data_IF_603800969307
#
_entry.id   IF_603800969307
#
_cell.length_a   1.000
_cell.length_b   1.000
_cell.length_c   1.000
_cell.angle_alpha   90.00
_cell.angle_beta   90.00
_cell.angle_gamma   90.00
#
_symmetry.space_group_name_H-M   'P 1'
#
loop_
_entity.id
_entity.type
_entity.pdbx_description
1 polymer ?
#
# COMPACT_ATOMS: atom_id res chain seq x y z
N UNK A 1 -18.87 -13.64 16.77
CA UNK A 1 -18.72 -12.52 17.66
C UNK A 1 -16.71 -12.63 17.88
N UNK A 2 -15.78 -13.50 17.54
CA UNK A 2 -14.74 -13.40 17.95
C UNK A 2 -13.83 -12.51 16.78
N UNK A 3 -14.36 -12.87 15.04
CA UNK A 3 -13.06 -11.60 14.71
C UNK A 3 -13.42 -10.58 14.67
N UNK A 4 -14.29 -9.92 15.61
CA UNK A 4 -14.45 -8.19 16.14
C UNK A 4 -13.29 -7.84 16.67
N UNK A 5 -13.17 -8.58 17.91
CA UNK A 5 -11.93 -8.52 18.91
C UNK A 5 -10.43 -8.71 18.29
N UNK A 6 -10.47 -9.60 17.25
CA UNK A 6 -8.72 -9.22 16.87
C UNK A 6 -8.96 -8.25 15.86
N UNK A 7 -9.82 -7.86 15.08
CA UNK A 7 -9.65 -6.87 14.27
C UNK A 7 -9.17 -5.78 15.04
N UNK A 8 -10.15 -5.35 15.98
CA UNK A 8 -9.95 -4.14 17.24
C UNK A 8 -8.76 -4.33 17.88
N UNK A 9 -8.16 -4.97 18.08
CA UNK A 9 -7.19 -5.64 19.08
C UNK A 9 -5.38 -5.38 18.56
N UNK A 10 -5.54 -6.03 16.81
CA UNK A 10 -4.25 -6.02 16.07
C UNK A 10 -4.44 -5.26 15.27
N UNK A 11 -5.81 -3.93 14.81
CA UNK A 11 -4.91 -2.49 14.31
C UNK A 11 -5.26 -1.44 15.12
N UNK A 12 -5.62 -1.62 16.22
CA UNK A 12 -5.70 -0.57 17.10
C UNK A 12 -5.30 0.49 16.36
N UNK A 13 -5.22 2.03 17.18
CA UNK A 13 -5.08 3.64 16.94
C UNK A 13 -3.97 3.53 15.98
N UNK A 14 -3.07 2.70 15.99
CA UNK A 14 -1.98 2.67 15.50
C UNK A 14 -2.03 2.21 14.26
N UNK A 15 -2.79 1.54 13.36
CA UNK A 15 -2.51 1.25 12.17
C UNK A 15 -1.94 2.11 11.16
N UNK A 16 -2.54 3.40 11.18
CA UNK A 16 -1.64 4.42 10.23
C UNK A 16 -0.21 4.50 10.75
N UNK A 17 0.64 4.53 11.59
CA UNK A 17 1.21 4.69 12.08
C UNK A 17 2.36 3.75 11.62
N UNK A 18 2.15 2.39 11.83
CA UNK A 18 2.87 1.01 11.71
C UNK A 18 2.58 0.39 10.23
N UNK A 19 0.94 0.06 10.07
CA UNK A 19 0.82 -0.91 9.02
C UNK A 19 0.79 -0.25 7.93
N UNK A 20 0.43 1.01 7.86
CA UNK A 20 0.31 1.75 6.69
C UNK A 20 1.48 2.38 5.96
N UNK A 21 2.61 2.52 6.70
CA UNK A 21 4.32 3.23 5.88
C UNK A 21 5.32 1.67 5.89
N UNK A 22 4.72 0.22 6.66
CA UNK A 22 5.12 -1.10 6.11
C UNK A 22 4.66 -1.47 4.94
N UNK A 23 3.45 -1.53 4.77
CA UNK A 23 2.95 -1.85 3.52
C UNK A 23 2.98 -0.76 2.54
N UNK A 24 3.47 0.33 2.50
CA UNK A 24 3.90 1.15 1.28
C UNK A 24 4.83 1.02 0.80
N UNK A 25 5.64 0.81 1.91
CA UNK A 25 7.16 0.62 1.42
C UNK A 25 7.61 -0.82 1.01
N UNK A 26 6.73 -1.77 1.55
CA UNK A 26 6.70 -2.97 0.65
C UNK A 26 6.56 -2.95 -1.33
N UNK A 27 5.35 -2.09 -1.18
CA UNK A 27 5.04 -2.21 -2.51
C UNK A 27 6.09 -1.08 -2.97
N UNK A 28 6.34 0.04 -2.64
CA UNK A 28 6.95 0.55 -3.66
C UNK A 28 8.32 -0.01 -3.77
N UNK A 29 8.84 -0.85 -2.60
CA UNK A 29 9.83 -1.74 -3.48
C UNK A 29 9.67 -2.62 -4.13
N UNK A 30 8.48 -3.36 -4.26
CA UNK A 30 8.47 -4.68 -5.25
C UNK A 30 8.73 -3.43 -6.60
N UNK A 31 7.59 -2.90 -6.71
CA UNK A 31 7.55 -1.90 -7.58
C UNK A 31 8.67 -1.07 -8.66
N UNK A 32 9.40 -0.53 -7.63
CA UNK A 32 11.26 -0.22 -7.77
C UNK A 32 12.36 -1.39 -8.59
N UNK A 33 11.42 -2.66 -7.94
CA UNK A 33 12.26 -4.02 -8.23
C UNK A 33 11.73 -4.61 -10.05
N UNK A 34 10.35 -3.88 -10.29
CA UNK A 34 9.82 -4.07 -11.65
C UNK A 34 10.04 -3.48 -12.31
N UNK A 35 10.41 -1.93 -12.41
CA UNK A 35 10.81 -0.86 -13.16
C UNK A 35 11.48 0.19 -12.68
N UNK A 36 12.25 0.31 -14.05
CA UNK A 36 13.65 1.06 -14.19
C UNK A 36 12.72 2.75 -13.40
N UNK A 37 13.63 3.24 -13.16
CA UNK A 37 13.70 5.18 -12.75
C UNK A 37 12.89 5.80 -14.41
N UNK A 38 13.53 5.42 -15.33
CA UNK A 38 12.56 6.11 -16.76
C UNK A 38 11.67 5.46 -17.07
N UNK A 39 10.98 4.66 -16.72
CA UNK A 39 9.86 3.82 -16.75
C UNK A 39 8.84 4.24 -15.73
N UNK A 40 9.54 4.87 -14.61
CA UNK A 40 8.28 5.31 -13.66
C UNK A 40 8.15 6.49 -13.92
N UNK A 41 8.87 7.57 -14.01
CA UNK A 41 8.86 8.48 -14.78
C UNK A 41 7.76 8.94 -15.84
N UNK A 42 8.29 8.20 -17.14
CA UNK A 42 6.82 7.82 -18.16
C UNK A 42 5.87 6.81 -18.36
N UNK A 43 5.66 6.00 -17.43
CA UNK A 43 4.61 5.34 -17.44
C UNK A 43 4.04 5.70 -15.92
N UNK A 44 3.94 6.81 -15.24
CA UNK A 44 3.67 7.21 -13.86
C UNK A 44 2.00 6.34 -13.78
N UNK A 45 1.09 6.83 -14.67
CA UNK A 45 -0.31 6.02 -14.84
C UNK A 45 -0.45 5.00 -14.42
N UNK A 46 -0.02 3.83 -15.52
CA UNK A 46 0.45 2.33 -15.04
C UNK A 46 1.17 1.78 -14.05
N UNK A 47 2.33 2.44 -13.36
CA UNK A 47 2.85 2.64 -12.25
C UNK A 47 1.58 2.46 -11.19
N UNK A 48 1.30 3.83 -11.14
CA UNK A 48 0.41 4.16 -9.80
C UNK A 48 -0.93 3.34 -9.73
N UNK A 49 -1.51 2.87 -10.87
CA UNK A 49 -2.46 2.06 -11.04
C UNK A 49 -2.02 0.43 -10.41
N UNK A 50 -0.45 -0.17 -10.80
CA UNK A 50 -0.53 -1.16 -10.54
C UNK A 50 0.00 -1.06 -8.66
N UNK A 51 0.63 0.28 -8.24
CA UNK A 51 0.88 0.37 -6.92
C UNK A 51 -0.41 0.29 -6.19
N UNK A 52 -1.30 0.81 -6.69
CA UNK A 52 -2.62 1.03 -6.13
C UNK A 52 -3.36 -0.62 -5.89
N UNK A 53 -3.45 -1.49 -6.82
CA UNK A 53 -3.75 -3.02 -6.86
C UNK A 53 -3.06 -3.43 -6.03
N UNK A 54 -1.50 -3.45 -5.87
CA UNK A 54 -0.72 -3.62 -4.97
C UNK A 54 -1.27 -3.51 -3.36
N UNK A 55 -1.12 -2.32 -3.41
CA UNK A 55 -1.78 -1.56 -2.20
C UNK A 55 -2.95 -2.40 -1.69
N UNK A 56 -4.13 -2.40 -2.29
CA UNK A 56 -5.39 -3.12 -2.00
C UNK A 56 -5.41 -4.16 -1.57
N UNK A 57 -4.78 -5.02 -2.62
CA UNK A 57 -4.76 -6.45 -2.14
C UNK A 57 -3.65 -6.43 -0.44
N UNK A 58 -2.79 -5.70 -0.47
CA UNK A 58 -1.90 -6.00 0.97
C UNK A 58 -2.88 -5.67 1.91
N UNK A 59 -3.82 -4.37 1.79
CA UNK A 59 -4.45 -4.06 2.80
C UNK A 59 -5.90 -4.95 3.01
N UNK A 60 -6.30 -5.79 2.04
CA UNK A 60 -7.55 -7.13 2.51
C UNK A 60 -6.48 -7.57 3.49
N UNK A 61 -5.12 -8.03 3.54
CA UNK A 61 -4.84 -9.19 4.42
C UNK A 61 -4.64 -8.45 5.99
N UNK A 62 -5.17 -7.21 6.12
CA UNK A 62 -5.16 -6.22 7.49
C UNK A 62 -6.65 -5.75 7.50
N UNK A 63 -7.32 -6.42 6.88
CA UNK A 63 -8.72 -6.05 6.77
C UNK A 63 -9.07 -4.30 6.74
N UNK A 64 -8.27 -3.71 5.95
CA UNK A 64 -7.88 -2.28 5.51
C UNK A 64 -9.09 -2.05 3.90
N UNK A 65 -9.93 -0.97 4.32
CA UNK A 65 -9.95 -0.60 2.56
C UNK A 65 -9.34 0.54 2.11
N UNK A 66 -8.56 0.70 1.37
CA UNK A 66 -8.28 1.74 0.82
C UNK A 66 -9.22 2.27 -0.45
N UNK A 67 -9.58 3.79 -0.27
CA UNK A 67 -10.43 4.36 -1.59
C UNK A 67 -9.39 5.18 -2.37
N UNK A 68 -8.24 5.88 -1.96
CA UNK A 68 -7.82 6.85 -3.03
C UNK A 68 -6.29 6.63 -2.55
N UNK A 69 -5.23 6.24 -3.69
CA UNK A 69 -3.79 6.55 -3.22
C UNK A 69 -3.06 7.36 -4.39
N UNK A 70 -2.37 8.26 -3.89
CA UNK A 70 -1.92 9.14 -4.92
C UNK A 70 0.43 8.77 -4.88
N UNK A 71 0.48 8.71 -5.61
CA UNK A 71 1.67 9.07 -5.89
C UNK A 71 2.87 10.56 -5.56
N UNK A 72 2.84 11.04 -4.51
CA UNK A 72 3.83 12.74 -4.30
C UNK A 72 4.84 12.73 -4.83
N UNK A 73 5.77 11.86 -4.41
CA UNK A 73 7.65 11.81 -4.25
C UNK A 73 8.12 10.40 -4.99
N UNK A 74 8.20 10.60 -5.95
CA UNK A 74 9.36 9.61 -6.42
C UNK A 74 11.15 10.58 -7.00
N UNK A 75 11.79 10.31 -5.80
CA UNK A 75 13.07 11.18 -6.21
C UNK A 75 13.89 10.59 -5.57
#
# INVERSE_FOLDING_TARGET
ERRLRDIYRHLGKDYDERVLPSIINEVLKSIVAQYNASQLITQRERVSKAVRDQLVNRARDFNILLDDVSLTHLS
#
